data_IF_773835918618
#
_entry.id   IF_773835918618
#
_cell.length_a   1.000
_cell.length_b   1.000
_cell.length_c   1.000
_cell.angle_alpha   90.00
_cell.angle_beta   90.00
_cell.angle_gamma   90.00
#
_symmetry.space_group_name_H-M   'P 1'
#
loop_
_entity.id
_entity.type
_entity.pdbx_description
1 polymer ?
#
# COMPACT_ATOMS: atom_id res chain seq x y z
N UNK A 1 0.60 5.20 20.51
CA UNK A 1 -0.45 4.53 19.97
C UNK A 1 -1.01 4.45 18.58
N UNK A 2 -1.07 3.47 17.91
CA UNK A 2 -1.40 2.70 16.76
C UNK A 2 -2.67 1.83 16.06
N UNK A 3 -3.42 2.02 15.38
CA UNK A 3 -4.48 1.28 15.20
C UNK A 3 -4.56 1.15 13.36
N UNK A 4 -4.76 -0.33 13.36
CA UNK A 4 -4.81 -1.06 12.19
C UNK A 4 -6.49 -1.41 11.86
N UNK A 5 -6.72 -1.08 10.60
CA UNK A 5 -7.71 -1.36 9.91
C UNK A 5 -7.74 -2.16 9.09
N UNK A 6 -7.91 -3.62 8.95
CA UNK A 6 -7.89 -4.41 7.53
C UNK A 6 -9.62 -4.25 6.87
N UNK A 7 -8.93 -4.50 5.35
CA UNK A 7 -10.21 -4.00 4.66
C UNK A 7 -10.94 -5.59 4.46
N UNK A 8 -10.43 -6.78 4.50
CA UNK A 8 -10.87 -7.60 4.64
C UNK A 8 -10.67 -8.46 5.37
N UNK A 9 -11.85 -8.95 6.73
CA UNK A 9 -11.87 -9.73 7.48
C UNK A 9 -11.12 -11.37 7.53
N UNK A 10 -11.66 -11.94 6.13
CA UNK A 10 -11.73 -12.77 5.59
C UNK A 10 -10.27 -13.66 5.13
N UNK A 11 -9.58 -12.77 5.17
CA UNK A 11 -8.12 -12.75 4.39
C UNK A 11 -7.26 -12.00 5.55
N UNK A 12 -6.08 -13.51 6.57
CA UNK A 12 -5.22 -12.89 7.21
C UNK A 12 -4.00 -12.10 6.50
N UNK A 13 -3.45 -11.04 7.00
CA UNK A 13 -2.94 -9.78 6.83
C UNK A 13 -3.42 -9.53 5.63
N UNK A 14 -4.70 -9.42 5.38
CA UNK A 14 -5.35 -8.00 4.00
C UNK A 14 -4.35 -6.93 4.24
N UNK A 15 -4.72 -5.79 2.89
CA UNK A 15 -4.43 -4.92 2.90
C UNK A 15 -4.78 -3.72 4.23
N UNK A 16 -4.68 -2.46 4.29
CA UNK A 16 -5.67 -2.08 5.71
C UNK A 16 -5.31 -0.84 5.68
N UNK A 17 -5.45 0.02 6.77
CA UNK A 17 -5.13 1.58 6.74
C UNK A 17 -4.35 1.33 7.87
N UNK A 18 -3.07 2.47 8.19
CA UNK A 18 -2.60 2.34 9.51
C UNK A 18 -2.56 3.97 10.13
N UNK A 19 -2.82 3.74 11.53
CA UNK A 19 -2.56 5.72 12.11
C UNK A 19 -2.33 5.11 12.73
N UNK A 20 -0.86 6.02 13.35
CA UNK A 20 0.22 6.06 14.42
C UNK A 20 0.12 7.88 14.84
N UNK A 21 -0.39 7.56 15.90
CA UNK A 21 0.16 8.68 16.80
C UNK A 21 1.36 8.43 18.13
N UNK A 22 2.51 9.60 17.89
CA UNK A 22 3.47 9.61 17.97
C UNK A 22 4.10 10.78 18.48
N UNK A 23 4.28 11.71 19.08
CA UNK A 23 4.97 12.78 19.68
C UNK A 23 6.05 13.10 18.66
N UNK A 24 5.34 13.89 17.46
CA UNK A 24 6.61 14.46 16.63
C UNK A 24 7.32 13.49 15.42
N UNK A 25 6.46 12.41 15.39
CA UNK A 25 6.42 11.33 14.64
C UNK A 25 4.72 10.51 13.99
N UNK A 26 3.78 11.35 13.83
CA UNK A 26 2.47 10.61 13.74
C UNK A 26 2.54 10.61 12.49
N UNK A 27 1.76 9.35 11.61
CA UNK A 27 1.92 9.20 10.66
C UNK A 27 0.66 8.59 9.86
N UNK A 28 -0.08 8.36 8.53
CA UNK A 28 -0.88 7.27 8.42
C UNK A 28 -0.69 6.69 7.06
N UNK A 29 -0.68 5.41 6.89
CA UNK A 29 -0.40 4.65 6.34
C UNK A 29 -1.29 3.79 5.41
N UNK A 30 -1.25 2.97 4.15
CA UNK A 30 -2.27 1.97 3.86
C UNK A 30 -1.55 0.58 2.94
N UNK A 31 -2.02 0.10 2.08
CA UNK A 31 -1.24 -1.40 1.66
C UNK A 31 -1.22 -2.13 2.32
N UNK A 32 -0.05 -3.25 1.92
CA UNK A 32 0.21 -4.18 2.54
C UNK A 32 1.48 -4.52 3.06
N UNK A 33 1.81 -4.87 4.56
CA UNK A 33 3.34 -4.62 4.60
C UNK A 33 3.76 -6.56 5.02
N UNK A 34 4.86 -6.39 3.95
CA UNK A 34 5.51 -7.93 4.28
C UNK A 34 4.41 -8.73 4.23
N UNK A 35 4.19 -9.05 2.98
CA UNK A 35 3.18 -10.48 2.67
C UNK A 35 3.72 -11.47 2.48
N UNK A 36 2.93 -12.43 2.95
CA UNK A 36 3.73 -13.65 3.21
C UNK A 36 3.96 -14.37 1.57
N UNK A 37 4.87 -15.22 1.54
CA UNK A 37 5.33 -15.93 0.43
C UNK A 37 4.17 -16.45 -0.65
N UNK A 38 3.59 -17.02 -0.39
CA UNK A 38 2.08 -17.01 -1.21
C UNK A 38 1.21 -15.82 -1.67
N UNK A 39 0.99 -15.48 -0.98
CA UNK A 39 0.33 -13.81 -1.02
C UNK A 39 1.40 -12.68 -1.75
N UNK A 40 2.46 -12.41 -1.78
CA UNK A 40 3.48 -11.92 -2.58
C UNK A 40 3.43 -12.26 -3.97
N UNK A 41 3.16 -13.89 -4.55
CA UNK A 41 3.29 -14.07 -5.61
C UNK A 41 1.70 -13.89 -6.08
N UNK A 42 0.99 -13.75 -5.47
CA UNK A 42 -0.79 -13.63 -5.92
C UNK A 42 -0.29 -11.89 -6.31
N UNK A 43 -0.12 -11.28 -5.62
CA UNK A 43 0.20 -9.88 -5.72
C UNK A 43 0.83 -9.46 -6.98
N UNK A 44 2.39 -9.94 -6.91
CA UNK A 44 2.67 -9.76 -8.55
C UNK A 44 2.32 -10.82 -9.78
N UNK A 45 1.88 -11.49 -9.74
CA UNK A 45 1.00 -12.10 -10.94
C UNK A 45 -0.31 -10.99 -11.29
N UNK A 46 -0.95 -10.37 -10.31
CA UNK A 46 -1.86 -9.41 -10.37
C UNK A 46 -1.01 -8.22 -10.86
N UNK A 47 -0.03 -7.63 -10.57
CA UNK A 47 0.81 -6.65 -11.03
C UNK A 47 1.35 -7.17 -12.64
N UNK A 48 1.99 -8.00 -13.01
CA UNK A 48 2.22 -8.35 -14.23
C UNK A 48 1.17 -8.61 -14.89
N UNK A 49 -0.13 -9.28 -14.71
CA UNK A 49 -1.05 -8.74 -16.15
C UNK A 49 -1.80 -7.56 -15.75
N UNK A 50 -1.63 -6.91 -15.02
CA UNK A 50 -2.73 -5.77 -14.30
C UNK A 50 -1.96 -4.53 -14.13
N UNK A 51 -0.61 -4.30 -15.03
CA UNK A 51 0.41 -2.89 -14.67
C UNK A 51 -0.23 -1.89 -14.58
N UNK A 52 -1.37 -2.04 -16.21
CA UNK A 52 -1.60 -0.25 -16.31
C UNK A 52 -2.97 0.30 -15.32
N UNK A 53 -3.82 -1.12 -14.68
CA UNK A 53 -5.07 -0.78 -13.26
C UNK A 53 -3.96 -0.05 -12.09
N UNK A 54 -2.49 -1.09 -12.03
CA UNK A 54 -1.68 -0.30 -10.94
C UNK A 54 -0.91 1.39 -10.90
N UNK A 55 -0.54 1.20 -12.13
CA UNK A 55 -0.14 2.65 -12.79
C UNK A 55 -1.14 3.60 -12.98
N UNK A 56 -2.54 3.12 -13.07
CA UNK A 56 -3.14 4.46 -13.00
C UNK A 56 -3.57 4.99 -11.53
N UNK A 57 -3.67 3.68 -10.33
CA UNK A 57 -3.99 4.17 -8.84
C UNK A 57 -2.79 5.16 -8.72
N UNK A 58 -1.28 4.63 -8.76
CA UNK A 58 -0.11 5.41 -8.39
C UNK A 58 0.02 6.60 -8.93
N UNK A 59 -0.44 7.06 -10.30
CA UNK A 59 -0.24 8.17 -10.75
C UNK A 59 -1.87 9.11 -10.40
N UNK A 60 -2.90 8.33 -9.94
CA UNK A 60 -3.96 9.20 -9.52
C UNK A 60 -3.55 10.59 -8.63
N UNK A 61 -3.90 11.70 -9.31
CA UNK A 61 -4.07 12.74 -8.75
C UNK A 61 -4.10 13.27 -6.48
N UNK A 62 -4.73 12.28 -6.30
CA UNK A 62 -5.34 12.34 -5.19
C UNK A 62 -4.12 11.18 -4.83
N UNK A 63 -4.11 10.28 -4.98
CA UNK A 63 -2.63 9.37 -4.49
C UNK A 63 -1.37 10.12 -4.57
N UNK A 64 -1.13 10.75 -5.41
CA UNK A 64 0.09 11.35 -5.58
C UNK A 64 0.38 12.77 -4.76
N UNK A 65 -0.67 13.22 -4.48
CA UNK A 65 -1.13 14.46 -3.64
C UNK A 65 -0.64 14.21 -2.45
N UNK A 66 -1.28 13.38 -1.53
CA UNK A 66 -1.27 12.77 -0.21
C UNK A 66 -0.27 11.53 0.18
N UNK A 67 0.16 10.96 -0.49
CA UNK A 67 0.99 9.88 -0.63
C UNK A 67 2.68 9.44 -1.25
N UNK A 68 2.52 10.41 -2.63
CA UNK A 68 3.69 10.76 -3.77
C UNK A 68 3.62 9.20 -4.38
N UNK A 69 4.01 8.62 -3.73
CA UNK A 69 4.22 6.65 -4.16
C UNK A 69 4.02 6.17 -3.79
N UNK A 70 3.85 4.59 -3.72
CA UNK A 70 4.56 3.34 -3.14
C UNK A 70 5.87 3.61 -2.43
N UNK A 71 6.42 3.21 -1.06
CA UNK A 71 7.42 3.16 -0.43
C UNK A 71 7.82 2.22 -1.04
N UNK A 72 9.66 2.86 -1.13
CA UNK A 72 10.54 2.17 -1.52
C UNK A 72 12.06 2.06 -0.48
N UNK A 73 11.68 1.58 0.51
CA UNK A 73 12.93 1.33 1.96
C UNK A 73 13.73 0.41 0.91
N UNK A 74 15.16 0.74 1.00
CA UNK A 74 15.82 -0.29 0.75
C UNK A 74 15.76 -1.73 1.44
N UNK A 75 15.76 -2.38 2.33
CA UNK A 75 14.96 -3.22 2.97
C UNK A 75 14.12 -3.78 2.49
N UNK A 76 13.10 -3.60 1.67
CA UNK A 76 11.53 -3.85 1.61
C UNK A 76 11.85 -3.72 -0.67
N UNK A 77 12.80 -3.88 -1.07
CA UNK A 77 13.12 -3.53 -2.73
C UNK A 77 14.08 -4.68 -3.18
N UNK A 78 13.79 -5.76 -3.89
CA UNK A 78 14.74 -6.82 -4.60
C UNK A 78 15.64 -6.19 -5.20
N UNK A 79 16.91 -6.59 -5.37
CA UNK A 79 17.93 -5.86 -6.12
C UNK A 79 17.89 -6.44 -7.54
N UNK A 80 17.50 -7.81 -7.70
CA UNK A 80 17.26 -7.95 -9.02
C UNK A 80 15.77 -8.62 -8.97
N UNK A 81 15.45 -8.72 -10.50
CA UNK A 81 13.65 -9.67 -10.99
C UNK A 81 13.27 -10.81 -9.28
N UNK A 82 12.08 -11.03 -9.44
CA UNK A 82 11.63 -11.91 -8.40
C UNK A 82 11.81 -13.18 -9.52
N UNK A 83 11.82 -14.10 -9.06
CA UNK A 83 11.72 -15.61 -9.86
C UNK A 83 10.72 -15.84 -10.83
N UNK A 84 10.90 -15.94 -11.72
CA UNK A 84 9.75 -16.24 -13.10
C UNK A 84 9.20 -14.69 -13.67
N UNK A 85 10.08 -13.83 -13.49
CA UNK A 85 9.62 -12.57 -14.01
C UNK A 85 11.38 -12.15 -14.69
N UNK A 86 10.85 -11.66 -16.20
CA UNK A 86 11.66 -10.78 -16.58
C UNK A 86 12.52 -9.98 -16.12
N UNK A 87 13.69 -9.47 -15.91
CA UNK A 87 14.08 -8.49 -15.79
C UNK A 87 13.85 -7.64 -16.35
N UNK A 88 13.41 -7.35 -17.60
CA UNK A 88 12.96 -6.15 -18.62
C UNK A 88 11.21 -6.11 -18.76
N UNK A 89 10.82 -6.91 -17.50
CA UNK A 89 9.47 -6.38 -17.81
C UNK A 89 8.66 -4.89 -17.10
N UNK A 90 7.87 -5.02 -17.72
CA UNK A 90 7.37 -3.18 -17.89
C UNK A 90 7.13 -2.72 -16.47
N UNK A 91 6.74 -4.16 -15.71
CA UNK A 91 5.86 -3.40 -14.29
C UNK A 91 7.45 -3.96 -13.28
N UNK A 92 8.48 -4.39 -13.64
CA UNK A 92 9.39 -4.70 -12.87
C UNK A 92 9.80 -4.07 -11.63
N UNK A 93 10.00 -2.52 -11.74
CA UNK A 93 9.56 -1.77 -10.75
C UNK A 93 9.04 -1.86 -9.50
N UNK A 94 7.70 -2.28 -9.96
CA UNK A 94 6.73 -2.64 -9.02
C UNK A 94 7.10 -4.20 -8.40
N UNK A 95 7.41 -5.33 -9.51
CA UNK A 95 7.72 -6.26 -8.90
C UNK A 95 8.47 -6.76 -8.31
N UNK A 96 9.49 -5.65 -8.16
CA UNK A 96 10.77 -5.96 -6.63
C UNK A 96 10.61 -5.59 -5.64
N UNK A 97 8.89 -4.58 -5.42
CA UNK A 97 8.75 -4.76 -4.01
C UNK A 97 8.05 -5.64 -3.24
N UNK A 98 8.85 -5.95 -2.25
CA UNK A 98 8.56 -6.79 -0.85
C UNK A 98 7.64 -6.84 -0.03
N UNK A 99 7.11 -4.91 -0.54
CA UNK A 99 5.44 -4.65 0.56
C UNK A 99 5.40 -3.56 -0.46
N UNK A 100 3.63 -3.29 -0.42
CA UNK A 100 3.12 -2.49 -0.98
C UNK A 100 2.35 -1.59 -0.13
N UNK A 101 3.35 -0.34 0.14
CA UNK A 101 2.38 0.53 1.13
C UNK A 101 2.80 1.90 0.51
N UNK A 102 1.80 2.88 1.22
CA UNK A 102 2.69 4.20 0.85
C UNK A 102 1.97 5.09 2.40
N UNK A 103 2.59 6.12 2.71
CA UNK A 103 2.52 7.00 3.75
C UNK A 103 2.87 8.11 3.62
N UNK A 104 1.76 8.90 4.76
CA UNK A 104 2.31 10.26 4.90
C UNK A 104 2.23 10.23 6.57
N UNK A 105 3.47 11.58 6.56
CA UNK A 105 3.49 12.37 8.42
C UNK A 105 2.51 13.12 8.47
N UNK A 106 1.80 13.12 9.34
CA UNK A 106 1.15 13.78 9.71
C UNK A 106 1.13 15.05 11.01
N UNK A 107 0.96 16.25 10.81
CA UNK A 107 0.93 17.21 12.40
C UNK A 107 0.58 16.36 13.58
N UNK A 108 0.98 16.38 14.89
CA UNK A 108 0.33 15.71 15.83
C UNK A 108 -1.22 16.40 16.30
N UNK A 109 -0.94 17.48 15.82
CA UNK A 109 -2.12 18.83 16.17
C UNK A 109 -3.22 18.21 15.31
N UNK A 110 -3.26 17.51 14.47
CA UNK A 110 -4.39 17.14 13.94
C UNK A 110 -5.36 16.58 14.50
N UNK A 111 -4.86 15.57 16.02
CA UNK A 111 -5.61 14.81 16.69
C UNK A 111 -5.94 15.89 17.78
N UNK A 112 -5.79 16.60 18.10
CA UNK A 112 -6.71 17.63 18.48
C UNK A 112 -7.81 18.44 18.46
N UNK A 113 -7.46 18.11 16.73
CA UNK A 113 -9.18 18.71 16.07
C UNK A 113 -10.04 17.96 16.38
N UNK A 114 -11.32 18.96 16.65
CA UNK A 114 -12.64 18.42 16.72
C UNK A 114 -12.88 17.02 15.49
N UNK A 115 -12.55 17.88 14.04
CA UNK A 115 -13.16 17.05 12.96
C UNK A 115 -11.48 15.87 12.36
N UNK A 116 -10.52 15.47 13.33
CA UNK A 116 -9.87 14.53 13.01
C UNK A 116 -9.69 13.66 12.62
N UNK A 117 -11.18 12.77 13.11
CA UNK A 117 -11.14 11.57 12.24
C UNK A 117 -11.96 11.80 10.51
N UNK A 118 -12.45 12.65 10.28
CA UNK A 118 -12.50 13.21 8.83
C UNK A 118 -11.40 13.67 8.16
N UNK A 119 -10.96 14.10 8.87
CA UNK A 119 -9.41 14.66 8.12
C UNK A 119 -8.56 13.42 7.54
N UNK A 120 -8.62 12.57 8.49
CA UNK A 120 -7.66 11.47 8.56
C UNK A 120 -8.28 10.72 7.52
N UNK A 121 -9.89 10.16 7.37
CA UNK A 121 -10.76 9.50 6.47
C UNK A 121 -9.87 9.93 4.98
N UNK A 122 -10.25 11.37 5.10
CA UNK A 122 -10.55 12.15 3.99
C UNK A 122 -9.06 11.90 3.12
N UNK A 123 -7.82 11.92 4.18
CA UNK A 123 -6.61 11.38 3.25
C UNK A 123 -6.59 9.91 3.06
N UNK A 124 -7.13 8.73 3.81
CA UNK A 124 -6.58 7.14 3.22
C UNK A 124 -7.91 6.90 2.25
N UNK A 125 -8.87 7.90 1.79
CA UNK A 125 -9.51 7.15 0.91
C UNK A 125 -8.87 7.14 -0.01
N UNK A 126 -7.44 8.19 -0.53
CA UNK A 126 -6.88 7.84 -1.55
C UNK A 126 -5.91 6.55 -1.43
N UNK A 127 -5.94 6.01 -0.79
CA UNK A 127 -5.66 4.37 -0.50
C UNK A 127 -6.21 3.44 -0.74
N UNK A 128 -7.64 3.62 -1.15
CA UNK A 128 -9.10 2.78 -1.09
C UNK A 128 -8.22 2.10 -2.75
N UNK A 129 -8.43 2.75 -3.82
CA UNK A 129 -7.98 1.97 -4.90
C UNK A 129 -6.68 0.93 -4.92
N UNK A 130 -5.73 1.15 -3.86
CA UNK A 130 -4.17 0.19 -3.90
C UNK A 130 -5.25 -1.02 -2.88
N UNK A 131 -5.68 -0.64 -2.40
CA UNK A 131 -5.81 -1.50 -1.05
C UNK A 131 -7.19 -2.63 -1.68
N UNK A 132 -8.14 -2.13 -3.00
CA UNK A 132 -9.02 -2.67 -3.63
C UNK A 132 -8.28 -3.54 -4.51
N UNK A 133 -7.29 -3.18 -5.43
CA UNK A 133 -6.38 -3.68 -6.28
C UNK A 133 -5.63 -4.78 -5.66
N UNK A 134 -4.88 -4.66 -4.18
CA UNK A 134 -4.20 -5.57 -3.46
C UNK A 134 -5.36 -7.04 -3.28
N UNK A 135 -6.20 -6.56 -2.73
CA UNK A 135 -7.15 -7.60 -2.68
C UNK A 135 -7.79 -8.47 -3.24
N UNK A 136 -8.08 -7.92 -4.48
CA UNK A 136 -8.53 -8.31 -5.69
C UNK A 136 -7.21 -9.90 -6.43
N UNK A 137 -6.25 -8.84 -5.67
CA UNK A 137 -5.04 -9.70 -6.25
C UNK A 137 -4.72 -11.38 -5.37
N UNK A 138 -5.35 -11.16 -3.73
CA UNK A 138 -5.22 -11.63 -2.67
C UNK A 138 -6.56 -12.95 -2.96
N UNK A 139 -7.64 -12.66 -4.05
CA UNK A 139 -8.73 -13.17 -3.57
C UNK A 139 -8.50 -14.25 -4.99
N UNK A 140 -7.62 -14.35 -5.65
CA UNK A 140 -7.14 -14.84 -7.15
C UNK A 140 -7.09 -16.57 -6.36
N UNK A 141 -7.34 -17.56 -6.80
CA UNK A 141 -6.73 -19.00 -7.13
C UNK A 141 -5.74 -19.35 -7.49
N UNK A 142 -4.73 -19.75 -6.68
CA UNK A 142 -3.25 -20.25 -7.37
C UNK A 142 -3.35 -21.40 -8.33
#
# INVERSE_FOLDING_TARGET
MAFWLSTNRSIKNSPGYYIHYEKDNSFIAGGIYCPEVNDLKKIRKEIAFFYDDLEKIVDNKSFKSEFEALSRDEKDVLKNAPKGFDPNHVAIEFLKLKSFTASQKIDDKIFTNIDFGKKIASKLIALKPLNDFLNRALETED
#
